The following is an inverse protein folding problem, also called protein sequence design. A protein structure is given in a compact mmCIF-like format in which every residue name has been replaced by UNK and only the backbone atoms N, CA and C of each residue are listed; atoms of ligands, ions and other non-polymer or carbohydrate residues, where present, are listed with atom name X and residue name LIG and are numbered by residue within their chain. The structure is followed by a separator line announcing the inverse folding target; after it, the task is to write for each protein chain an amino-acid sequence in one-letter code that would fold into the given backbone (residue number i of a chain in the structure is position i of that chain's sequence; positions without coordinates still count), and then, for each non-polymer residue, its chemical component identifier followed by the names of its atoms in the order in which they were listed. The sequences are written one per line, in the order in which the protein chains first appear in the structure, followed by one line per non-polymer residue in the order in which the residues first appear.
data_IF_739563898527
#
_entry.id   IF_739563898527
#
_cell.length_a   1.000
_cell.length_b   1.000
_cell.length_c   1.000
_cell.angle_alpha   90.00
_cell.angle_beta   90.00
_cell.angle_gamma   90.00
#
_symmetry.space_group_name_H-M   'P 1'
#
loop_
_entity.id
_entity.type
_entity.pdbx_description
1 polymer ?
#
# COMPACT_ATOMS: atom_id res chain seq x y z
N UNK A 1 -27.03 -1.35 -16.17
CA UNK A 1 -27.22 0.37 -15.95
C UNK A 1 -25.60 0.68 -16.90
N UNK A 2 -25.07 0.03 -17.04
CA UNK A 2 -23.91 0.03 -18.08
C UNK A 2 -24.21 0.42 -19.19
N UNK A 3 -24.60 -0.10 -19.93
CA UNK A 3 -25.29 0.01 -21.43
C UNK A 3 -25.87 1.58 -21.45
N UNK A 4 -26.26 1.85 -20.78
CA UNK A 4 -26.79 3.66 -20.87
C UNK A 4 -25.19 4.81 -20.52
N UNK A 5 -24.46 4.14 -20.97
CA UNK A 5 -23.16 4.64 -20.62
C UNK A 5 -22.84 4.91 -22.27
N UNK A 6 -21.70 6.29 -22.60
CA UNK A 6 -21.20 6.08 -24.10
C UNK A 6 -20.01 5.62 -24.04
N UNK A 7 -19.64 4.48 -25.22
CA UNK A 7 -18.64 3.99 -25.44
C UNK A 7 -17.18 4.57 -24.43
N UNK A 8 -16.81 5.75 -24.75
CA UNK A 8 -15.89 6.41 -23.27
C UNK A 8 -15.78 6.46 -22.29
N UNK A 9 -16.97 6.28 -21.79
CA UNK A 9 -17.48 6.64 -20.18
C UNK A 9 -17.38 4.57 -19.71
N UNK A 10 -17.77 3.59 -20.76
CA UNK A 10 -17.56 2.37 -20.57
C UNK A 10 -16.02 1.98 -20.79
N UNK A 11 -15.52 2.43 -21.60
CA UNK A 11 -13.86 1.99 -21.31
C UNK A 11 -13.26 2.25 -20.28
N UNK A 12 -13.43 4.11 -19.84
CA UNK A 12 -12.86 4.14 -18.74
C UNK A 12 -13.31 3.60 -17.55
N UNK A 13 -15.15 3.00 -17.25
CA UNK A 13 -15.02 2.16 -15.94
C UNK A 13 -14.77 1.03 -16.19
N UNK A 14 -14.62 -0.20 -17.20
CA UNK A 14 -14.04 -1.39 -17.41
C UNK A 14 -12.49 -1.28 -16.72
N UNK A 15 -11.61 0.00 -17.17
CA UNK A 15 -10.19 0.44 -17.12
C UNK A 15 -10.35 0.14 -15.64
N UNK A 16 -10.89 1.32 -15.08
CA UNK A 16 -10.74 1.56 -13.65
C UNK A 16 -11.33 0.51 -13.06
N UNK A 17 -12.45 -0.44 -13.14
CA UNK A 17 -12.68 -1.82 -12.26
C UNK A 17 -11.59 -2.84 -12.26
N UNK A 18 -10.33 -2.90 -13.69
CA UNK A 18 -9.76 -3.94 -13.79
C UNK A 18 -8.29 -3.47 -13.07
N UNK A 19 -8.03 -2.06 -12.88
CA UNK A 19 -6.78 -1.60 -12.26
C UNK A 19 -7.16 -1.09 -10.38
N UNK A 20 -8.58 -1.48 -10.48
CA UNK A 20 -8.35 -1.07 -9.16
C UNK A 20 -8.72 -2.82 -8.32
N UNK A 21 -9.04 -3.87 -9.37
CA UNK A 21 -8.96 -5.06 -8.78
C UNK A 21 -7.25 -5.40 -8.70
N UNK A 22 -6.54 -5.20 -9.34
CA UNK A 22 -5.01 -5.01 -9.25
C UNK A 22 -4.68 -4.53 -8.10
N UNK A 23 -4.86 -3.11 -7.78
CA UNK A 23 -4.82 -2.65 -6.76
C UNK A 23 -5.08 -2.79 -5.54
N UNK A 24 -6.00 -3.94 -5.25
CA UNK A 24 -6.61 -4.68 -4.16
C UNK A 24 -5.78 -6.08 -3.99
N UNK A 25 -4.98 -6.95 -5.43
CA UNK A 25 -4.28 -8.02 -5.28
C UNK A 25 -2.88 -7.51 -4.45
N UNK A 26 -2.57 -5.96 -4.94
CA UNK A 26 -1.34 -5.50 -4.60
C UNK A 26 -1.44 -5.24 -3.02
N UNK A 27 -2.61 -4.76 -2.27
CA UNK A 27 -2.49 -4.73 -0.79
C UNK A 27 -2.42 -5.92 -0.57
N UNK A 28 -3.22 -7.16 -0.68
CA UNK A 28 -2.67 -8.57 -0.20
C UNK A 28 -1.56 -8.72 -0.15
N UNK A 29 -0.82 -8.65 -1.23
CA UNK A 29 0.75 -8.56 -1.36
C UNK A 29 1.36 -8.53 -0.14
N UNK A 30 1.21 -7.55 -0.13
CA UNK A 30 1.90 -5.90 0.78
C UNK A 30 1.36 -6.00 2.22
N UNK A 31 0.46 -6.92 2.09
CA UNK A 31 -0.11 -7.21 3.84
C UNK A 31 0.91 -7.88 4.92
N UNK A 32 1.25 -6.56 5.88
CA UNK A 32 1.85 -7.19 6.88
C UNK A 32 1.97 -8.62 7.53
N UNK A 33 2.75 -9.22 7.46
CA UNK A 33 2.55 -11.00 7.96
C UNK A 33 2.70 -10.97 9.53
N UNK A 34 1.85 -12.02 10.35
CA UNK A 34 2.26 -12.08 11.41
C UNK A 34 3.35 -12.94 11.32
N UNK A 35 4.75 -12.09 12.11
CA UNK A 35 5.85 -12.86 12.70
C UNK A 35 5.81 -13.82 14.05
N UNK A 36 6.14 -14.88 13.92
CA UNK A 36 5.44 -16.40 15.13
C UNK A 36 7.29 -15.87 16.15
N UNK A 37 8.18 -15.67 15.70
CA UNK A 37 9.41 -15.19 16.31
C UNK A 37 8.93 -14.16 16.95
N UNK A 38 8.75 -13.09 17.01
CA UNK A 38 8.49 -11.43 17.84
C UNK A 38 7.52 -11.95 18.75
N UNK A 39 5.78 -13.03 18.63
CA UNK A 39 5.52 -13.59 19.64
C UNK A 39 5.81 -14.70 20.42
N UNK A 40 6.80 -15.34 19.88
CA UNK A 40 7.88 -16.37 21.16
C UNK A 40 8.12 -15.43 21.96
N UNK A 41 9.05 -14.37 21.25
CA UNK A 41 10.13 -13.79 21.79
C UNK A 41 8.95 -12.84 23.15
N UNK A 42 8.07 -12.48 23.08
CA UNK A 42 6.25 -11.83 23.74
C UNK A 42 6.26 -12.45 24.66
N UNK A 43 6.34 -13.82 24.72
CA UNK A 43 6.16 -14.62 26.32
C UNK A 43 7.10 -15.14 26.67
N UNK A 44 8.36 -14.74 26.38
CA UNK A 44 9.34 -15.28 26.82
C UNK A 44 9.95 -14.54 28.22
N UNK A 45 10.33 -14.62 29.47
CA UNK A 45 10.58 -14.12 30.10
C UNK A 45 11.73 -13.28 30.36
N UNK A 46 12.66 -14.21 29.70
CA UNK A 46 14.40 -13.54 29.09
C UNK A 46 14.17 -12.09 28.66
N UNK A 47 12.56 -12.32 27.73
CA UNK A 47 12.70 -10.86 27.16
C UNK A 47 11.94 -9.39 27.97
N UNK A 48 11.36 -10.07 28.82
CA UNK A 48 10.60 -8.90 30.00
C UNK A 48 11.50 -7.14 29.61
N UNK A 49 12.41 -7.24 29.72
CA UNK A 49 13.31 -5.84 29.62
C UNK A 49 13.10 -5.61 28.44
N UNK A 50 13.00 -6.11 26.95
CA UNK A 50 12.88 -5.44 25.76
C UNK A 50 11.28 -4.87 25.66
N UNK A 51 10.42 -5.27 26.56
CA UNK A 51 9.01 -5.11 26.28
C UNK A 51 8.93 -3.59 26.87
N UNK A 52 9.67 -3.97 28.07
CA UNK A 52 9.51 -2.27 28.75
C UNK A 52 10.42 -1.22 28.39
N UNK A 53 11.50 -1.25 27.79
CA UNK A 53 12.18 -0.38 27.35
C UNK A 53 11.44 0.74 26.55
N UNK A 54 11.76 2.26 26.82
CA UNK A 54 11.37 3.49 26.28
C UNK A 54 11.48 3.46 25.02
N UNK A 55 10.45 3.37 23.92
CA UNK A 55 11.25 4.34 22.54
C UNK A 55 11.83 5.68 22.65
N UNK A 56 12.94 5.42 22.60
CA UNK A 56 14.03 6.70 22.74
C UNK A 56 14.22 7.57 21.33
N UNK A 57 14.18 6.71 20.52
CA UNK A 57 14.47 7.45 19.19
C UNK A 57 15.28 7.08 18.25
N UNK A 58 16.91 7.06 19.63
CA UNK A 58 17.92 6.46 19.06
C UNK A 58 18.63 5.08 18.76
N UNK A 59 18.87 4.30 18.07
CA UNK A 59 19.18 2.90 17.96
C UNK A 59 21.01 3.38 18.80
N UNK A 60 21.18 2.84 20.05
CA UNK A 60 21.75 2.56 21.35
C UNK A 60 22.63 1.45 20.33
N UNK A 61 21.95 0.44 19.94
CA UNK A 61 22.41 -1.26 19.61
C UNK A 61 21.73 -1.80 18.35
N UNK A 62 22.59 -2.42 18.22
CA UNK A 62 22.28 -3.51 16.79
C UNK A 62 22.20 -5.33 17.68
N UNK A 63 21.29 -6.01 17.35
CA UNK A 63 20.98 -6.70 18.16
C UNK A 63 21.51 -8.44 16.94
N UNK A 64 22.74 -9.13 17.71
CA UNK A 64 23.80 -10.21 17.14
C UNK A 64 22.79 -10.82 16.60
N UNK A 65 22.87 -11.93 16.11
CA UNK A 65 22.55 -13.18 16.11
C UNK A 65 23.05 -14.02 17.08
N UNK A 66 22.07 -15.00 17.61
CA UNK A 66 22.30 -15.95 18.76
C UNK A 66 21.97 -14.78 20.27
N UNK A 67 21.40 -13.93 19.77
CA UNK A 67 20.61 -13.46 20.94
C UNK A 67 19.20 -14.03 21.25
N UNK A 68 18.70 -14.08 22.74
CA UNK A 68 17.49 -14.79 22.61
C UNK A 68 16.34 -14.03 22.30
N UNK A 69 15.93 -12.78 22.56
CA UNK A 69 15.31 -11.79 21.69
C UNK A 69 15.51 -10.78 20.33
N UNK A 70 16.74 -11.29 19.81
CA UNK A 70 16.76 -10.81 18.71
C UNK A 70 15.99 -10.58 17.70
N UNK A 71 14.69 -11.28 17.68
CA UNK A 71 13.41 -10.84 16.41
C UNK A 71 12.86 -10.14 16.95
N UNK A 72 12.36 -9.62 18.44
CA UNK A 72 11.79 -8.38 18.94
C UNK A 72 12.27 -7.16 18.66
N UNK A 73 13.66 -7.79 19.18
CA UNK A 73 14.96 -6.29 19.25
C UNK A 73 15.16 -5.32 17.61
N UNK A 74 15.10 -6.28 16.91
CA UNK A 74 14.90 -6.02 15.48
C UNK A 74 13.94 -5.20 14.91
N UNK A 75 12.55 -6.06 15.23
CA UNK A 75 11.27 -5.33 14.95
C UNK A 75 11.42 -4.18 15.99
N UNK A 76 11.49 -3.89 16.71
CA UNK A 76 11.71 -2.39 17.36
C UNK A 76 12.64 -1.34 16.74
N UNK A 77 13.87 -1.90 16.29
CA UNK A 77 14.93 -0.52 15.54
C UNK A 77 14.13 -0.68 14.57
N UNK A 78 14.01 -1.51 13.60
CA UNK A 78 13.28 -1.25 12.41
C UNK A 78 11.60 -0.46 12.43
N UNK A 79 11.14 -0.73 13.48
CA UNK A 79 9.57 0.19 13.27
C UNK A 79 9.43 1.11 14.09
N UNK A 80 10.48 1.20 15.12
CA UNK A 80 10.39 2.61 15.92
C UNK A 80 9.32 2.23 16.83
N UNK A 81 9.30 0.63 18.01
CA UNK A 81 7.85 0.72 18.43
C UNK A 81 8.38 -0.44 19.44
N UNK A 82 7.46 -0.22 20.70
CA UNK A 82 7.45 -1.26 21.95
C UNK A 82 5.88 -2.27 21.61
N UNK A 83 6.65 -3.02 22.47
CA UNK A 83 5.48 -4.06 22.27
C UNK A 83 5.29 -4.73 23.17
N UNK A 84 4.45 -4.75 24.01
CA UNK A 84 4.11 -5.32 25.90
C UNK A 84 3.30 -6.06 25.98
N UNK A 85 2.73 -6.68 24.50
CA UNK A 85 1.62 -8.02 24.21
C UNK A 85 1.38 -8.03 23.20
N UNK A 86 0.70 -9.37 22.91
CA UNK A 86 0.33 -9.95 21.27
C UNK A 86 -0.99 -9.02 20.82
N UNK A 87 -1.92 -8.66 21.81
CA UNK A 87 -2.55 -7.54 21.09
C UNK A 87 -2.21 -6.24 20.90
N UNK A 88 -1.47 -5.85 20.81
CA UNK A 88 -0.73 -4.53 20.54
C UNK A 88 0.15 -5.24 19.14
N UNK A 89 0.58 -5.92 19.30
CA UNK A 89 1.28 -6.57 17.80
C UNK A 89 0.48 -6.32 16.90
N UNK A 90 -0.87 -7.36 17.16
CA UNK A 90 -1.68 -7.54 15.93
C UNK A 90 -2.34 -6.08 15.87
N UNK A 91 -2.40 -5.01 16.68
CA UNK A 91 -3.14 -3.90 16.54
C UNK A 91 -2.47 -3.54 15.58
N UNK A 92 -0.88 -3.17 15.98
CA UNK A 92 0.40 -2.53 15.05
C UNK A 92 0.18 -3.18 13.58
N UNK A 93 -0.21 -4.95 13.17
CA UNK A 93 -0.22 -4.90 11.97
C UNK A 93 -1.56 -4.67 11.22
N UNK A 94 -2.31 -4.17 11.86
CA UNK A 94 -3.84 -4.39 11.49
C UNK A 94 -3.46 -2.74 11.24
N UNK A 95 -2.87 -1.82 11.95
CA UNK A 95 -2.65 -0.23 11.56
C UNK A 95 -2.04 0.42 10.36
N UNK A 96 -0.91 -1.10 10.18
CA UNK A 96 0.01 -0.53 9.49
C UNK A 96 -0.15 -0.93 8.21
N UNK A 97 -1.05 -2.15 8.13
CA UNK A 97 -1.84 -2.64 6.91
C UNK A 97 -2.99 -1.78 6.13
N UNK A 98 -3.35 -1.25 6.99
CA UNK A 98 -4.57 -0.07 6.53
C UNK A 98 -4.20 1.14 6.70
N UNK A 99 -2.74 1.73 6.53
CA UNK A 99 -2.29 2.36 6.21
C UNK A 99 -2.00 2.39 4.73
N UNK A 100 -1.26 1.31 4.45
CA UNK A 100 -0.79 0.58 3.44
C UNK A 100 -2.03 0.52 2.22
N UNK A 101 -3.33 0.11 2.73
CA UNK A 101 -4.25 -0.19 2.11
C UNK A 101 -4.93 1.31 1.62
N UNK A 102 -5.15 2.08 2.55
CA UNK A 102 -5.85 3.42 2.33
C UNK A 102 -4.32 4.04 1.15
N UNK A 103 -2.66 4.29 1.62
CA UNK A 103 -1.96 4.59 0.83
C UNK A 103 -1.91 4.55 -0.70
N UNK A 104 -2.47 3.13 -0.88
CA UNK A 104 -2.66 2.28 -2.31
C UNK A 104 -3.51 2.50 -3.27
N UNK A 105 -4.70 3.09 -2.37
CA UNK A 105 -6.34 3.49 -2.70
C UNK A 105 -5.99 4.47 -3.59
N UNK A 106 -5.23 5.43 -2.45
CA UNK A 106 -5.54 7.20 -2.91
C UNK A 106 -4.45 7.13 -3.84
N UNK A 107 -3.23 6.23 -4.21
CA UNK A 107 -2.56 6.48 -5.42
C UNK A 107 -3.29 5.64 -6.48
N UNK A 108 -3.73 5.00 -6.12
CA UNK A 108 -4.66 4.20 -7.65
C UNK A 108 -5.84 5.41 -7.92
N UNK A 109 -6.37 5.89 -7.25
CA UNK A 109 -7.44 7.33 -7.42
C UNK A 109 -6.83 8.47 -7.88
N UNK A 110 -5.52 8.79 -7.42
CA UNK A 110 -4.96 9.89 -8.30
C UNK A 110 -4.53 9.52 -9.38
N UNK A 111 -4.01 8.09 -9.73
CA UNK A 111 -3.21 7.79 -11.08
C UNK A 111 -4.57 7.77 -12.14
N UNK A 112 -5.67 6.94 -11.80
CA UNK A 112 -6.88 6.98 -12.38
C UNK A 112 -7.42 8.70 -12.98
N UNK A 113 -7.27 9.74 -12.04
CA UNK A 113 -7.51 10.55 -12.22
C UNK A 113 -6.65 11.55 -13.41
N UNK A 114 -5.28 11.41 -12.91
CA UNK A 114 -3.89 11.44 -13.90
C UNK A 114 -4.27 11.25 -15.64
N UNK A 115 -4.52 9.57 -15.38
CA UNK A 115 -4.81 9.24 -16.85
C UNK A 115 -6.28 9.50 -17.53
N UNK A 116 -7.25 10.29 -16.90
CA UNK A 116 -8.59 10.51 -17.03
C UNK A 116 -8.32 11.96 -17.90
N UNK A 117 -7.44 12.74 -16.88
CA UNK A 117 -7.23 14.22 -17.52
C UNK A 117 -6.66 13.86 -19.04
N UNK A 118 -5.68 13.25 -19.09
CA UNK A 118 -4.64 12.73 -20.25
C UNK A 118 -5.26 12.24 -21.54
N UNK A 119 -6.45 11.09 -21.08
CA UNK A 119 -7.26 11.21 -22.08
C UNK A 119 -8.26 11.82 -22.89
N UNK A 120 -8.58 13.05 -22.21
CA UNK A 120 -9.63 14.25 -22.40
C UNK A 120 -8.62 14.97 -22.95
N UNK A 121 -7.50 15.72 -22.31
CA UNK A 121 -6.74 16.49 -23.12
C UNK A 121 -6.22 15.90 -25.09
N UNK A 122 -5.63 14.32 -24.75
CA UNK A 122 -5.19 13.96 -26.18
C UNK A 122 -7.14 13.75 -26.70
N UNK A 123 -8.06 13.64 -26.33
CA UNK A 123 -8.72 13.48 -27.28
C UNK A 123 -9.23 15.48 -27.63
N UNK A 124 -9.27 16.38 -26.99
CA UNK A 124 -8.74 17.74 -27.28
C UNK A 124 -8.26 18.17 -28.73
N UNK A 125 -6.99 17.52 -28.53
CA UNK A 125 -5.93 17.96 -28.88
C UNK A 125 -5.91 17.08 -30.16
N UNK A 126 -6.63 15.82 -30.56
CA UNK A 126 -7.20 14.99 -31.54
C UNK A 126 -8.25 16.07 -32.58
N UNK A 127 -9.14 16.10 -31.84
CA UNK A 127 -10.17 17.26 -32.58
C UNK A 127 -9.75 18.20 -32.89
N UNK A 128 -9.29 18.69 -32.11
CA UNK A 128 -8.36 20.46 -32.55
C UNK A 128 -7.45 20.67 -34.13
N UNK A 129 -6.67 19.26 -34.35
CA UNK A 129 -5.92 19.34 -35.77
C UNK A 129 -7.00 19.80 -36.63
N UNK A 130 -6.53 20.46 -37.57
CA UNK A 130 -7.05 20.38 -38.72
C UNK A 130 -6.76 19.61 -39.99
N UNK A 131 -7.61 18.76 -39.90
CA UNK A 131 -7.71 17.85 -41.17
C UNK A 131 -6.81 16.37 -41.01
N UNK A 132 -7.88 15.93 -41.33
CA UNK A 132 -7.40 14.00 -42.46
C UNK A 132 -8.51 13.37 -42.49
N UNK A 133 -9.62 14.55 -43.49
CA UNK A 133 -10.66 14.23 -44.20
C UNK A 133 -10.69 15.15 -45.24
N UNK A 134 -10.09 15.68 -45.27
CA UNK A 134 -9.47 16.23 -47.23
C UNK A 134 -9.03 15.90 -47.73
N UNK A 135 -9.33 14.43 -48.65
CA UNK A 135 -8.49 14.45 -49.94
C UNK A 135 -9.78 13.59 -50.30
N UNK A 136 -10.25 14.66 -51.39
CA UNK A 136 -10.32 14.27 -52.85
C UNK A 136 -11.63 13.36 -52.97
N UNK A 137 -12.59 13.67 -53.27
CA UNK A 137 -13.29 14.26 -55.09
C UNK A 137 -12.34 12.96 -56.25
N UNK A 138 -12.96 12.24 -56.45
CA UNK A 138 -13.95 12.29 -57.67
C UNK A 138 -15.00 11.47 -57.72
#
# INVERSE_FOLDING_TARGET
MIERLNPWQRFWAMFGLVSLVSTFVLIVAIWPGHDAGIVADLRDPACQQWRDVVDSGEPVYYPEAGEPCRSMRLFRFDQHFTLHSEAEYDSHLRRTGLRYALTALAGWAGFMAMLYALGVLAKKLVNALPGRHRHKAD
#
